data_IF_042253636827
#
_entry.id   IF_042253636827
#
_cell.length_a   1.000
_cell.length_b   1.000
_cell.length_c   1.000
_cell.angle_alpha   90.00
_cell.angle_beta   90.00
_cell.angle_gamma   90.00
#
_symmetry.space_group_name_H-M   'P 1'
#
loop_
_entity.id
_entity.type
_entity.pdbx_description
1 polymer ?
#
# COMPACT_ATOMS: atom_id res chain seq x y z
N UNK A 1 4.53 -1.56 -28.63
CA UNK A 1 5.24 -2.15 -27.90
C UNK A 1 4.09 -2.41 -26.28
N UNK A 2 3.26 -3.76 -27.25
CA UNK A 2 2.15 -4.22 -26.20
C UNK A 2 2.32 -4.66 -25.12
N UNK A 3 2.25 -3.93 -23.28
CA UNK A 3 2.51 -4.17 -22.55
C UNK A 3 1.85 -5.65 -21.90
N UNK A 4 2.38 -6.58 -22.73
CA UNK A 4 1.80 -8.39 -22.17
C UNK A 4 1.18 -8.24 -20.82
N UNK A 5 0.76 -7.52 -20.11
CA UNK A 5 -0.06 -7.58 -18.56
C UNK A 5 -0.64 -8.80 -18.77
N UNK A 6 -0.03 -10.21 -18.45
CA UNK A 6 -0.83 -11.23 -18.07
C UNK A 6 -2.02 -11.36 -17.19
N UNK A 7 -2.18 -10.51 -16.04
CA UNK A 7 -2.59 -10.73 -15.00
C UNK A 7 -2.88 -9.12 -14.46
N UNK A 8 -3.82 -8.21 -13.99
CA UNK A 8 -4.21 -7.35 -13.26
C UNK A 8 -4.51 -7.57 -12.27
N UNK A 9 -4.12 -7.52 -10.88
CA UNK A 9 -5.05 -7.60 -9.39
C UNK A 9 -5.22 -6.16 -8.68
N UNK A 10 -6.48 -5.92 -8.48
CA UNK A 10 -7.02 -4.86 -7.36
C UNK A 10 -6.62 -5.62 -5.91
N UNK A 11 -5.99 -4.81 -5.14
CA UNK A 11 -6.02 -5.04 -3.50
C UNK A 11 -6.79 -4.13 -2.60
N UNK A 12 -7.35 -4.66 -1.47
CA UNK A 12 -8.01 -3.23 -0.63
C UNK A 12 -7.62 -4.10 0.23
N UNK A 13 -7.05 -2.71 1.37
CA UNK A 13 -6.34 -2.91 3.39
C UNK A 13 -7.58 -2.60 3.76
N UNK A 14 -8.12 -3.25 4.48
CA UNK A 14 -9.05 -2.76 5.69
C UNK A 14 -8.90 -2.61 6.76
N UNK A 15 -8.78 -2.28 8.13
CA UNK A 15 -8.64 -1.94 9.15
C UNK A 15 -8.54 -0.39 9.92
N UNK A 16 -9.11 -0.67 11.86
CA UNK A 16 -8.95 0.52 12.21
C UNK A 16 -7.51 2.12 11.76
N UNK A 17 -8.24 3.27 12.22
CA UNK A 17 -6.89 4.10 11.87
C UNK A 17 -5.59 3.43 12.66
N UNK A 18 -4.47 3.85 11.87
CA UNK A 18 -3.42 3.71 13.26
C UNK A 18 -3.14 1.86 12.98
N UNK A 19 -3.73 1.03 12.83
CA UNK A 19 -3.21 -0.08 12.97
C UNK A 19 -1.64 -0.75 12.14
N UNK A 20 -1.08 0.24 10.80
CA UNK A 20 -0.14 0.21 10.38
C UNK A 20 -0.42 -0.48 8.76
N UNK A 21 -1.89 -0.20 8.11
CA UNK A 21 -1.76 -0.82 6.76
C UNK A 21 -1.31 -0.21 5.96
N UNK A 22 -0.45 1.20 5.98
CA UNK A 22 0.49 1.83 4.94
C UNK A 22 2.01 1.36 5.61
N UNK A 23 2.28 1.17 6.66
CA UNK A 23 3.59 0.84 6.90
C UNK A 23 3.79 -1.07 6.29
N UNK A 24 2.90 -1.59 6.31
CA UNK A 24 2.42 -2.85 5.56
C UNK A 24 2.74 -2.80 3.90
N UNK A 25 1.90 -1.90 3.32
CA UNK A 25 2.37 -1.77 1.99
C UNK A 25 3.55 -0.89 1.63
N UNK A 26 4.46 -0.50 2.13
CA UNK A 26 6.13 0.61 2.59
C UNK A 26 6.58 -0.59 2.57
N UNK A 27 6.76 -1.56 3.72
CA UNK A 27 7.51 -2.87 3.54
C UNK A 27 7.16 -3.84 2.37
N UNK A 28 6.20 -4.08 1.57
CA UNK A 28 6.27 -4.75 0.92
C UNK A 28 6.34 -4.49 -0.71
N UNK A 29 6.31 -3.16 -0.55
CA UNK A 29 6.73 -2.50 -2.16
C UNK A 29 8.58 -1.86 -1.95
N UNK A 30 8.80 -1.56 -1.12
CA UNK A 30 9.81 -0.91 -0.91
C UNK A 30 11.10 -1.88 0.50
N UNK A 31 10.98 -2.91 0.89
CA UNK A 31 10.95 -3.21 1.94
C UNK A 31 11.81 -2.45 3.19
N UNK A 32 11.43 -1.31 3.49
CA UNK A 32 11.66 -0.25 4.53
C UNK A 32 10.22 -0.26 5.68
N UNK A 33 10.70 0.09 6.86
CA UNK A 33 9.93 0.26 8.05
C UNK A 33 10.20 2.21 8.10
N UNK A 34 9.20 2.93 8.37
CA UNK A 34 9.25 4.24 8.85
C UNK A 34 8.59 4.14 10.14
N UNK A 35 8.63 4.61 11.43
CA UNK A 35 7.85 4.60 12.39
C UNK A 35 7.35 6.06 12.54
N UNK A 36 7.45 6.65 11.73
CA UNK A 36 7.09 8.18 11.40
C UNK A 36 6.23 8.56 10.45
N UNK A 37 5.35 7.38 9.52
CA UNK A 37 4.82 7.36 8.89
C UNK A 37 3.48 7.67 9.06
N UNK A 38 3.23 8.72 8.60
CA UNK A 38 2.01 9.81 8.90
C UNK A 38 0.29 9.02 8.14
N UNK A 39 -0.74 9.72 9.36
CA UNK A 39 -1.75 9.09 8.73
C UNK A 39 -2.13 9.29 7.24
N UNK A 40 -2.41 8.34 6.26
CA UNK A 40 -3.08 8.31 4.84
C UNK A 40 -4.19 9.44 4.33
N UNK A 41 -3.85 9.72 3.80
CA UNK A 41 -4.92 10.63 3.25
C UNK A 41 -5.57 10.04 1.95
N UNK A 42 -6.85 9.59 1.74
CA UNK A 42 -7.38 9.27 0.89
C UNK A 42 -8.08 10.08 -0.31
N UNK A 43 -8.08 10.14 -1.02
CA UNK A 43 -8.84 11.10 -2.41
C UNK A 43 -9.85 10.23 -3.09
N UNK A 44 -11.27 10.74 -3.11
CA UNK A 44 -12.43 10.09 -3.53
C UNK A 44 -12.12 10.55 -5.30
#
# INVERSE_FOLDING_TARGET
MDNDVLISRKILIIGESGVGKSSLLLRFTDDTFDPDIGSTIGKS
#
